data_IF_480398664918
#
_entry.id   IF_480398664918
#
_cell.length_a   1.000
_cell.length_b   1.000
_cell.length_c   1.000
_cell.angle_alpha   90.00
_cell.angle_beta   90.00
_cell.angle_gamma   90.00
#
_symmetry.space_group_name_H-M   'P 1'
#
loop_
_entity.id
_entity.type
_entity.pdbx_description
1 polymer ?
#
# COMPACT_ATOMS: atom_id res chain seq x y z
N UNK A 1 -12.59 17.04 -5.17
CA UNK A 1 -11.26 17.55 -6.79
C UNK A 1 -9.83 17.14 -6.35
N UNK A 2 -9.37 16.36 -6.93
CA UNK A 2 -8.02 15.09 -6.52
C UNK A 2 -7.15 16.67 -6.79
N UNK A 3 -6.27 16.87 -5.87
CA UNK A 3 -5.05 17.73 -6.24
C UNK A 3 -3.89 16.74 -7.02
N UNK A 4 -3.53 17.50 -7.66
CA UNK A 4 -2.67 17.01 -8.48
C UNK A 4 -1.01 17.45 -7.90
N UNK A 5 -0.36 16.72 -6.96
CA UNK A 5 1.26 17.46 -6.35
C UNK A 5 1.64 16.66 -7.34
N UNK A 6 2.24 17.29 -8.73
CA UNK A 6 3.22 15.91 -9.42
C UNK A 6 4.74 17.58 -9.34
N UNK A 7 5.38 16.25 -8.90
CA UNK A 7 6.86 17.05 -9.63
C UNK A 7 6.73 17.14 -10.43
N UNK A 8 7.41 18.42 -11.22
CA UNK A 8 7.50 18.46 -12.56
C UNK A 8 8.16 17.66 -13.61
N UNK A 9 7.73 17.40 -14.47
CA UNK A 9 8.93 16.10 -15.56
C UNK A 9 8.49 15.06 -15.57
N UNK A 10 7.37 14.04 -14.83
CA UNK A 10 7.32 13.23 -15.04
C UNK A 10 5.86 12.52 -15.66
N UNK A 11 5.89 12.11 -17.21
CA UNK A 11 4.83 11.58 -17.95
C UNK A 11 3.56 10.73 -17.31
N UNK A 12 4.15 10.55 -15.94
CA UNK A 12 3.06 9.69 -15.12
C UNK A 12 2.58 10.22 -14.21
N UNK A 13 1.23 11.26 -13.78
CA UNK A 13 0.65 11.68 -12.80
C UNK A 13 0.85 10.90 -11.52
N UNK A 14 2.05 10.76 -10.45
CA UNK A 14 1.21 10.07 -9.54
C UNK A 14 0.47 10.88 -8.43
N UNK A 15 -0.87 10.61 -8.13
CA UNK A 15 -1.77 10.64 -7.65
C UNK A 15 -2.21 10.16 -6.30
N UNK A 16 -1.46 11.41 -5.03
CA UNK A 16 -2.13 11.00 -4.05
C UNK A 16 -2.94 11.64 -3.28
N UNK A 17 -4.00 11.15 -2.33
CA UNK A 17 -4.50 12.04 -1.48
C UNK A 17 -3.80 13.02 -0.44
N UNK A 18 -4.29 14.41 -0.28
CA UNK A 18 -3.95 15.37 0.92
C UNK A 18 -4.79 14.72 2.11
N UNK A 19 -4.82 15.16 3.45
CA UNK A 19 -5.13 14.74 4.04
C UNK A 19 -7.16 15.03 4.37
N UNK A 20 -7.17 16.12 3.58
CA UNK A 20 -8.51 16.23 3.32
C UNK A 20 -9.32 15.68 2.11
N UNK A 21 -8.83 15.20 1.51
CA UNK A 21 -9.39 14.53 0.18
C UNK A 21 -9.25 13.23 0.61
N UNK A 22 -8.92 12.69 1.52
CA UNK A 22 -8.73 10.94 2.42
C UNK A 22 -9.84 10.95 3.21
N UNK A 23 -9.98 12.11 4.15
CA UNK A 23 -11.24 12.20 4.77
C UNK A 23 -12.89 12.36 4.02
N UNK A 24 -12.56 13.01 2.63
CA UNK A 24 -13.60 13.18 1.79
C UNK A 24 -13.61 11.93 1.54
N UNK A 25 -13.23 11.05 0.83
CA UNK A 25 -13.00 9.74 -0.04
C UNK A 25 -13.89 8.80 1.45
N UNK A 26 -13.21 8.87 2.77
CA UNK A 26 -13.57 8.09 3.70
C UNK A 26 -15.12 8.05 4.07
N UNK A 27 -15.37 9.34 3.74
CA UNK A 27 -16.96 9.57 4.07
C UNK A 27 -17.93 9.41 2.80
N UNK A 28 -17.43 9.54 1.82
CA UNK A 28 -18.07 9.03 0.43
C UNK A 28 -18.10 7.62 0.73
N UNK A 29 -17.08 6.72 0.83
CA UNK A 29 -16.87 5.44 0.63
C UNK A 29 -18.13 5.19 1.90
N UNK A 30 -17.93 5.42 3.13
CA UNK A 30 -18.84 5.22 3.89
C UNK A 30 -20.08 4.98 3.39
N UNK A 31 -20.27 6.30 2.92
CA UNK A 31 -22.24 6.44 2.50
C UNK A 31 -22.80 5.54 1.42
N UNK A 32 -21.54 5.14 0.50
CA UNK A 32 -21.73 4.07 -0.12
C UNK A 32 -21.87 2.50 0.28
N UNK A 33 -21.62 2.18 1.89
CA UNK A 33 -21.70 0.47 2.68
C UNK A 33 -23.37 0.68 3.14
N UNK A 34 -23.67 -0.50 2.79
CA UNK A 34 -24.95 -0.71 3.09
C UNK A 34 -25.47 -0.57 4.74
N UNK A 35 -24.66 -0.68 5.68
CA UNK A 35 -24.37 -0.03 6.93
C UNK A 35 -23.46 0.68 7.08
N UNK A 36 -23.11 2.11 7.26
CA UNK A 36 -22.42 3.28 7.60
C UNK A 36 -20.96 2.62 8.77
N UNK A 37 -20.06 2.23 8.35
CA UNK A 37 -18.87 2.15 9.08
C UNK A 37 -17.81 3.48 9.78
N UNK A 38 -18.80 3.71 11.05
CA UNK A 38 -18.33 4.26 12.00
C UNK A 38 -16.24 4.67 12.17
N UNK A 39 -15.48 4.90 11.64
CA UNK A 39 -14.13 5.24 12.08
C UNK A 39 -13.82 6.14 13.05
N UNK A 40 -13.32 6.11 14.18
CA UNK A 40 -11.99 6.68 15.07
C UNK A 40 -11.59 7.26 14.24
N UNK A 41 -10.73 8.73 14.76
CA UNK A 41 -9.71 9.44 13.90
C UNK A 41 -8.45 8.79 13.89
N UNK A 42 -8.21 7.87 15.08
CA UNK A 42 -6.93 7.31 15.28
C UNK A 42 -6.23 5.94 13.85
N UNK A 43 -7.90 5.43 13.97
CA UNK A 43 -8.29 4.34 13.04
C UNK A 43 -8.17 5.13 11.19
N UNK A 44 -8.95 6.65 11.10
CA UNK A 44 -8.67 6.90 9.82
C UNK A 44 -7.17 7.92 9.72
N UNK A 45 -6.31 8.00 10.47
CA UNK A 45 -5.00 8.44 10.38
C UNK A 45 -3.91 7.13 10.48
N UNK A 46 -4.54 5.87 11.16
CA UNK A 46 -3.88 4.72 10.79
C UNK A 46 -4.02 4.52 9.16
N UNK A 47 -4.84 4.66 8.37
CA UNK A 47 -5.29 4.26 7.25
C UNK A 47 -4.23 4.84 6.02
N UNK A 48 -4.46 6.09 6.33
CA UNK A 48 -3.96 7.35 5.75
C UNK A 48 -2.34 6.78 5.80
N UNK A 49 -2.09 6.04 6.58
CA UNK A 49 -0.43 6.21 6.96
C UNK A 49 0.02 5.04 6.16
N UNK A 50 -1.27 3.65 6.50
CA UNK A 50 -0.49 2.67 5.91
C UNK A 50 -0.56 2.54 4.32
N UNK A 51 -1.83 3.64 3.82
CA UNK A 51 -2.16 3.41 2.59
C UNK A 51 -0.64 4.27 1.39
N UNK A 52 -0.08 4.97 2.69
CA UNK A 52 1.07 6.06 2.29
C UNK A 52 0.38 7.17 1.18
N UNK A 53 -0.92 7.54 1.16
CA UNK A 53 -1.83 8.58 0.28
C UNK A 53 -2.39 7.58 -0.91
N UNK A 54 -1.90 6.67 -0.77
CA UNK A 54 -1.98 6.00 -2.23
C UNK A 54 -4.06 5.52 -2.15
N UNK A 55 -4.25 6.41 -3.27
CA UNK A 55 -5.64 6.02 -3.32
C UNK A 55 -6.09 4.68 -3.48
N UNK A 56 -5.55 3.99 -4.54
CA UNK A 56 -5.87 2.58 -4.62
C UNK A 56 -6.20 1.74 -3.17
N UNK A 57 -4.98 1.90 -2.47
CA UNK A 57 -4.65 1.54 -1.36
C UNK A 57 -5.34 1.69 -0.17
N UNK A 58 -5.61 2.87 0.01
CA UNK A 58 -6.97 3.77 0.97
C UNK A 58 -8.10 3.19 0.66
N UNK A 59 -8.68 3.06 -0.58
CA UNK A 59 -10.15 2.46 -1.18
C UNK A 59 -10.33 1.23 -0.76
N UNK A 60 -9.27 0.08 -0.96
CA UNK A 60 -9.52 -1.19 -1.12
C UNK A 60 -8.76 -1.72 0.39
N UNK A 61 -8.51 -1.07 1.19
CA UNK A 61 -7.98 -1.21 2.96
C UNK A 61 -9.45 -0.74 3.36
N UNK A 62 -10.43 -0.02 2.91
CA UNK A 62 -11.54 1.01 3.82
C UNK A 62 -12.47 -0.45 3.32
N UNK A 63 -12.58 -1.03 2.39
CA UNK A 63 -13.45 -2.32 1.77
C UNK A 63 -13.08 -3.31 2.37
N UNK A 64 -11.78 -3.36 2.26
CA UNK A 64 -11.58 -5.18 3.53
C UNK A 64 -12.64 -4.90 4.78
N UNK A 65 -11.48 -3.60 5.49
CA UNK A 65 -12.07 -3.55 6.27
C UNK A 65 -13.50 -3.59 7.16
N UNK A 66 -14.24 -3.08 6.04
CA UNK A 66 -15.69 -2.97 5.86
C UNK A 66 -16.14 -4.61 5.91
N UNK A 67 -15.64 -5.34 4.90
CA UNK A 67 -16.02 -6.70 5.07
C UNK A 67 -15.41 -7.75 6.42
N UNK A 68 -14.84 -7.24 6.67
CA UNK A 68 -14.04 -8.01 7.91
C UNK A 68 -15.07 -7.75 8.83
N UNK A 69 -15.29 -6.40 9.10
CA UNK A 69 -16.45 -6.13 10.52
C UNK A 69 -18.04 -6.06 9.82
N UNK A 70 -18.37 -6.19 9.00
CA UNK A 70 -19.72 -5.79 8.39
C UNK A 70 -21.12 -6.59 8.99
N UNK A 71 -20.78 -7.41 9.79
CA UNK A 71 -21.79 -8.89 10.22
C UNK A 71 -21.73 -7.89 11.96
N UNK A 72 -20.77 -7.97 12.38
CA UNK A 72 -20.43 -7.32 13.83
C UNK A 72 -21.17 -5.68 13.58
N UNK A 73 -20.85 -5.22 12.64
CA UNK A 73 -21.51 -3.88 12.40
C UNK A 73 -22.69 -3.95 12.53
N UNK A 74 -23.59 -4.95 11.54
CA UNK A 74 -24.93 -4.94 11.48
C UNK A 74 -25.73 -5.37 12.79
N UNK A 75 -25.37 -5.99 13.48
CA UNK A 75 -25.68 -6.87 14.55
C UNK A 75 -25.49 -5.78 15.57
N UNK A 76 -24.79 -4.76 16.04
CA UNK A 76 -24.15 -3.49 16.99
C UNK A 76 -23.28 -3.68 17.28
N UNK A 77 -22.66 -4.54 17.43
CA UNK A 77 -21.00 -5.36 18.22
C UNK A 77 -20.73 -4.49 18.20
N UNK A 78 -20.14 -3.85 16.73
CA UNK A 78 -18.99 -2.75 16.75
C UNK A 78 -19.96 -1.90 16.15
N UNK A 79 -19.96 -0.43 16.83
CA UNK A 79 -20.43 0.66 16.81
C UNK A 79 -19.03 1.23 16.23
N UNK A 80 -18.14 1.25 16.69
CA UNK A 80 -16.85 2.52 15.71
C UNK A 80 -15.90 1.60 15.97
N UNK A 81 -15.30 1.84 14.68
CA UNK A 81 -14.05 0.91 14.08
C UNK A 81 -12.97 1.42 14.67
N UNK A 82 -12.34 1.63 15.53
CA UNK A 82 -11.26 1.73 16.27
C UNK A 82 -9.82 1.35 15.55
N UNK A 83 -8.81 1.70 15.88
CA UNK A 83 -7.37 1.75 15.31
C UNK A 83 -7.20 0.18 15.42
N UNK A 84 -7.63 -0.31 16.89
CA UNK A 84 -6.76 -1.99 17.40
C UNK A 84 -8.01 -2.69 16.29
N UNK A 85 -9.21 -2.61 15.82
CA UNK A 85 -9.81 -3.05 14.71
C UNK A 85 -9.01 -3.04 13.07
N UNK A 86 -8.42 -2.01 13.31
CA UNK A 86 -8.12 -2.31 11.80
C UNK A 86 -6.54 -2.96 11.75
N UNK A 87 -5.73 -2.63 12.91
CA UNK A 87 -4.97 -3.38 13.54
C UNK A 87 -4.94 -4.85 12.95
N UNK A 88 -5.91 -5.64 13.98
CA UNK A 88 -6.14 -6.89 14.03
C UNK A 88 -6.84 -7.41 12.91
N UNK A 89 -7.73 -6.80 11.78
CA UNK A 89 -7.68 -6.96 10.56
C UNK A 89 -6.44 -7.36 9.29
N UNK A 90 -5.40 -6.35 9.24
CA UNK A 90 -4.23 -6.96 8.77
C UNK A 90 -3.55 -7.17 9.23
N UNK A 91 -3.32 -7.73 10.50
CA UNK A 91 -2.40 -8.80 10.93
C UNK A 91 -2.51 -10.34 10.18
N UNK A 92 -3.45 -10.80 9.76
CA UNK A 92 -4.01 -11.78 9.23
C UNK A 92 -3.34 -11.88 7.82
N UNK A 93 -2.27 -11.74 7.33
CA UNK A 93 -1.29 -11.33 5.50
C UNK A 93 -2.29 -12.29 4.73
N UNK A 94 -2.29 -13.55 4.96
CA UNK A 94 -2.93 -14.64 4.15
C UNK A 94 -4.70 -14.08 3.73
N UNK A 95 -5.68 -14.08 4.88
CA UNK A 95 -6.55 -13.59 4.07
C UNK A 95 -6.44 -11.98 3.76
N UNK A 96 -5.82 -11.25 4.05
CA UNK A 96 -5.62 -9.63 3.42
C UNK A 96 -5.37 -9.93 2.06
N UNK A 97 -4.24 -10.48 1.69
CA UNK A 97 -3.60 -10.31 0.47
C UNK A 97 -4.78 -11.46 -0.73
N UNK A 98 -5.34 -12.52 0.29
CA UNK A 98 -6.10 -13.56 -0.57
C UNK A 98 -7.69 -12.54 -1.22
N UNK A 99 -7.84 -11.26 0.05
CA UNK A 99 -9.14 -10.43 -0.31
C UNK A 99 -8.55 -9.80 -1.13
N UNK A 100 -7.90 -9.17 -1.43
CA UNK A 100 -6.69 -8.01 -2.25
C UNK A 100 -7.04 -8.36 -3.74
N UNK A 101 -6.53 -9.97 -3.81
CA UNK A 101 -6.58 -10.43 -5.24
C UNK A 101 -7.48 -9.84 -6.25
N UNK A 102 -9.07 -9.33 -5.36
CA UNK A 102 -10.22 -9.28 -5.97
C UNK A 102 -10.29 -8.15 -6.58
N UNK A 103 -9.49 -7.21 -6.14
CA UNK A 103 -9.49 -5.94 -6.48
C UNK A 103 -8.33 -5.02 -7.20
N UNK A 104 -8.79 -4.10 -8.13
CA UNK A 104 -7.91 -3.79 -8.98
C UNK A 104 -6.03 -3.04 -8.23
N UNK A 105 -6.01 -2.98 -7.09
CA UNK A 105 -4.75 -2.58 -6.63
C UNK A 105 -3.57 -4.14 -6.52
N UNK A 106 -4.30 -4.96 -7.25
CA UNK A 106 -3.60 -6.44 -6.53
C UNK A 106 -2.31 -6.36 -7.93
N UNK A 107 -2.89 -5.46 -9.44
CA UNK A 107 -1.66 -5.67 -10.29
C UNK A 107 -0.74 -4.66 -10.04
N UNK A 108 -0.43 -4.06 -9.20
CA UNK A 108 0.85 -3.12 -7.93
C UNK A 108 1.45 -4.24 -7.18
N UNK A 109 0.82 -5.59 -7.45
CA UNK A 109 1.67 -6.09 -6.46
C UNK A 109 2.39 -6.94 -7.30
N UNK A 110 3.65 -7.70 -6.56
CA UNK A 110 4.51 -8.57 -6.91
C UNK A 110 3.63 -10.10 -7.43
N UNK A 111 3.67 -10.06 -8.95
CA UNK A 111 3.35 -11.61 -9.32
C UNK A 111 3.80 -12.97 -9.58
N UNK A 112 3.23 -13.99 -8.84
CA UNK A 112 4.38 -15.40 -9.11
C UNK A 112 5.00 -15.57 -10.93
N UNK A 113 4.07 -15.45 -11.52
CA UNK A 113 4.48 -15.09 -13.19
C UNK A 113 5.40 -14.48 -13.74
N UNK A 114 5.67 -13.31 -12.93
CA UNK A 114 6.14 -12.13 -13.61
C UNK A 114 7.50 -11.78 -12.69
N UNK A 115 7.56 -12.48 -11.56
CA UNK A 115 9.05 -12.72 -10.68
C UNK A 115 10.57 -13.36 -10.69
N UNK A 116 10.96 -12.10 -11.39
CA UNK A 116 11.53 -12.91 -12.12
C UNK A 116 13.00 -13.31 -10.66
N UNK A 117 14.42 -13.74 -10.83
CA UNK A 117 15.06 -13.34 -9.60
C UNK A 117 15.79 -11.85 -9.61
N UNK A 118 16.24 -10.99 -10.49
CA UNK A 118 16.32 -10.11 -10.77
C UNK A 118 15.96 -8.98 -9.77
N UNK A 119 14.42 -9.19 -10.40
CA UNK A 119 13.37 -8.18 -9.62
C UNK A 119 13.30 -8.88 -8.14
N UNK A 120 13.04 -10.60 -7.92
CA UNK A 120 13.50 -10.41 -6.16
C UNK A 120 14.77 -9.72 -5.52
N UNK A 121 15.80 -9.99 -6.41
CA UNK A 121 17.12 -9.15 -5.63
C UNK A 121 16.34 -7.35 -5.58
N UNK A 122 16.13 -6.76 -6.21
CA UNK A 122 15.43 -5.59 -6.15
C UNK A 122 14.72 -4.76 -5.15
N UNK A 123 14.04 -5.85 -5.32
CA UNK A 123 12.46 -5.57 -4.02
C UNK A 123 13.22 -6.23 -2.81
N UNK A 124 14.21 -6.77 -2.61
CA UNK A 124 14.51 -7.31 -1.11
C UNK A 124 15.68 -5.59 -0.87
N UNK A 125 16.39 -5.27 -1.70
CA UNK A 125 17.20 -4.33 -1.28
C UNK A 125 16.39 -3.01 -1.45
N UNK A 126 15.35 -3.22 -1.91
CA UNK A 126 14.54 -2.26 -1.18
C UNK A 126 14.00 -1.98 -0.25
N UNK A 127 13.35 -3.64 0.49
CA UNK A 127 12.87 -3.84 1.66
C UNK A 127 13.82 -3.45 3.09
N UNK A 128 15.32 -3.90 2.23
CA UNK A 128 16.41 -3.57 3.07
C UNK A 128 16.82 -2.20 3.57
N UNK A 129 17.06 -1.42 2.28
CA UNK A 129 17.44 -0.01 2.43
C UNK A 129 16.69 1.15 2.43
N UNK A 130 14.87 0.85 2.20
CA UNK A 130 14.07 1.71 2.08
C UNK A 130 14.10 2.11 0.62
N UNK A 131 14.98 2.48 0.11
CA UNK A 131 15.52 3.24 -1.51
C UNK A 131 16.18 2.29 -2.15
N UNK A 132 16.42 2.36 -3.19
CA UNK A 132 17.61 2.09 -3.98
C UNK A 132 17.74 2.84 -5.37
N UNK A 133 19.21 3.52 -5.93
CA UNK A 133 19.02 3.67 -7.08
C UNK A 133 17.96 3.71 -8.09
N UNK A 134 17.22 4.81 -8.67
CA UNK A 134 16.26 4.43 -10.23
C UNK A 134 16.67 4.36 -11.23
N UNK A 135 17.69 2.94 -11.89
CA UNK A 135 18.65 2.76 -12.62
C UNK A 135 17.30 1.80 -13.54
N UNK A 136 16.80 3.01 -14.25
CA UNK A 136 15.79 1.83 -15.19
C UNK A 136 16.78 0.77 -16.42
N UNK A 137 17.74 1.06 -16.58
CA UNK A 137 18.56 0.40 -17.56
C UNK A 137 19.09 -1.22 -16.94
N UNK A 138 18.86 -1.33 -15.42
CA UNK A 138 19.04 -2.48 -14.90
C UNK A 138 17.67 -2.94 -14.98
N UNK A 139 17.69 -4.49 -15.34
CA UNK A 139 16.15 -5.05 -15.87
C UNK A 139 15.53 -5.52 -14.53
N UNK A 140 15.90 -5.45 -13.53
CA UNK A 140 15.02 -6.11 -12.26
C UNK A 140 14.28 -4.81 -11.76
N UNK A 141 15.29 -3.42 -11.71
CA UNK A 141 14.83 -1.96 -11.57
C UNK A 141 13.85 -1.79 -12.77
N UNK A 142 13.89 -2.02 -13.74
CA UNK A 142 13.25 -1.21 -14.75
C UNK A 142 11.67 -2.47 -14.78
N UNK A 143 11.83 -3.73 -14.43
CA UNK A 143 10.41 -4.68 -14.09
C UNK A 143 9.68 -3.98 -13.16
N UNK A 144 10.55 -4.14 -11.83
CA UNK A 144 9.28 -3.14 -11.01
C UNK A 144 8.74 -2.00 -10.95
N UNK A 145 9.38 -1.27 -11.81
CA UNK A 145 8.59 0.05 -11.87
C UNK A 145 7.86 0.06 -13.08
N UNK A 146 8.12 -0.67 -14.32
CA UNK A 146 7.06 -0.81 -15.35
C UNK A 146 5.41 -1.30 -14.96
N UNK A 147 5.97 -2.82 -13.77
CA UNK A 147 4.90 -3.03 -13.53
C UNK A 147 4.41 -2.48 -12.00
N UNK A 148 4.70 -1.10 -11.60
CA UNK A 148 4.16 -0.07 -10.24
C UNK A 148 4.42 -1.01 -9.46
N UNK A 149 5.61 -2.14 -8.64
CA UNK A 149 5.90 -2.30 -8.01
C UNK A 149 6.64 -1.40 -6.99
N UNK A 150 7.31 -0.69 -7.84
CA UNK A 150 8.01 0.32 -7.07
C UNK A 150 7.90 1.46 -7.82
N UNK A 151 7.48 2.60 -7.33
CA UNK A 151 7.93 4.15 -7.40
C UNK A 151 9.14 4.89 -7.56
N UNK A 152 9.12 6.29 -8.18
CA UNK A 152 10.66 6.74 -8.42
C UNK A 152 10.23 8.23 -7.37
N UNK A 153 10.99 8.73 -6.62
CA UNK A 153 10.65 9.73 -5.58
C UNK A 153 12.56 10.40 -5.90
N UNK A 154 11.92 11.92 -6.01
CA UNK A 154 13.56 12.54 -5.50
C UNK A 154 14.40 12.05 -4.12
N UNK A 155 15.81 11.66 -4.31
CA UNK A 155 16.27 11.30 -3.19
C UNK A 155 16.43 13.10 -2.21
N UNK A 156 16.76 13.77 -3.26
CA UNK A 156 16.74 14.85 -2.06
C UNK A 156 15.32 16.01 -2.76
N UNK A 157 14.59 16.51 -1.97
CA UNK A 157 13.69 17.58 -2.70
C UNK A 157 14.30 18.55 -3.49
N UNK A 158 15.56 19.19 -3.15
CA UNK A 158 16.28 20.11 -3.70
C UNK A 158 16.97 19.59 -5.20
N UNK A 159 17.16 18.16 -5.35
CA UNK A 159 17.40 17.81 -6.97
C UNK A 159 16.38 16.79 -7.36
N UNK A 160 15.37 17.41 -7.87
CA UNK A 160 14.59 16.33 -8.45
C UNK A 160 15.20 15.18 -9.54
N UNK A 161 16.27 15.40 -9.85
CA UNK A 161 16.91 14.57 -10.56
C UNK A 161 17.44 13.80 -10.45
N UNK A 162 18.00 13.74 -8.95
CA UNK A 162 18.60 12.26 -8.41
C UNK A 162 17.13 11.38 -7.61
N UNK A 163 17.13 10.50 -8.86
CA UNK A 163 15.47 9.23 -8.25
C UNK A 163 15.84 8.40 -7.57
N UNK A 164 15.11 7.82 -6.76
CA UNK A 164 15.22 6.62 -5.84
C UNK A 164 14.21 5.82 -6.41
N UNK A 165 14.29 4.61 -6.41
CA UNK A 165 12.80 3.78 -5.97
C UNK A 165 12.75 3.09 -5.24
N UNK A 166 11.14 3.24 -4.68
CA UNK A 166 10.60 3.00 -3.25
C UNK A 166 9.72 2.19 -3.36
N UNK A 167 9.14 1.55 -2.74
CA UNK A 167 7.90 1.01 -1.91
C UNK A 167 6.98 1.82 -1.83
N UNK A 168 5.66 1.46 -2.93
CA UNK A 168 4.90 2.82 -3.10
C UNK A 168 3.89 3.42 -1.71
N UNK A 169 3.75 1.71 -1.03
CA UNK A 169 3.26 2.35 0.24
C UNK A 169 3.44 1.00 1.21
N UNK A 170 3.41 1.16 2.57
CA UNK A 170 3.63 -0.04 3.66
C UNK A 170 2.31 -1.10 3.37
N UNK A 171 1.35 -0.83 3.05
CA UNK A 171 0.94 -2.37 1.89
C UNK A 171 1.40 -2.79 1.08
N UNK A 172 2.00 -2.43 0.75
CA UNK A 172 3.74 -3.01 -0.89
C UNK A 172 4.17 -3.06 -0.14
N UNK A 173 5.07 -3.27 1.15
CA UNK A 173 5.95 -3.39 1.90
C UNK A 173 5.96 -4.68 2.70
N UNK A 174 4.24 -4.90 3.18
CA UNK A 174 4.09 -5.97 4.10
C UNK A 174 3.79 -6.98 2.73
N UNK A 175 3.05 -6.67 1.95
CA UNK A 175 2.93 -7.81 0.49
C UNK A 175 4.22 -8.11 -0.31
N UNK A 176 5.12 -7.75 -0.21
CA UNK A 176 6.55 -7.87 -0.67
C UNK A 176 7.31 -9.09 0.44
N UNK A 177 7.37 -8.37 1.86
CA UNK A 177 7.71 -9.41 3.25
C UNK A 177 6.76 -10.72 2.63
N UNK A 178 5.69 -11.17 2.78
CA UNK A 178 4.89 -11.77 2.87
C UNK A 178 5.36 -13.26 1.59
N UNK A 179 5.17 -12.18 -0.19
CA UNK A 179 5.29 -13.13 -1.04
C UNK A 179 6.87 -13.41 -0.85
N UNK A 180 8.03 -13.09 -0.55
CA UNK A 180 9.21 -13.15 -0.01
C UNK A 180 9.57 -14.40 0.69
N UNK A 181 8.93 -14.34 1.78
CA UNK A 181 9.04 -14.98 3.01
C UNK A 181 8.21 -16.41 3.18
N UNK A 182 7.03 -16.50 2.27
CA UNK A 182 6.91 -17.90 0.93
C UNK A 182 7.49 -18.42 0.18
N UNK A 183 8.32 -17.71 -0.90
CA UNK A 183 9.48 -18.20 -1.20
C UNK A 183 10.96 -18.76 -0.67
N UNK A 184 11.06 -18.02 0.57
CA UNK A 184 12.53 -18.27 1.14
C UNK A 184 12.32 -18.83 2.83
N UNK A 185 11.70 -18.98 3.07
CA UNK A 185 11.29 -19.38 4.86
C UNK A 185 12.73 -19.37 5.71
N UNK A 186 12.92 -17.49 6.78
CA UNK A 186 13.96 -17.18 7.13
C UNK A 186 14.74 -16.42 6.80
N UNK A 187 14.08 -15.45 5.76
CA UNK A 187 14.55 -14.34 5.40
C UNK A 187 14.50 -13.00 6.44
N UNK A 188 13.47 -12.86 7.29
CA UNK A 188 13.23 -11.57 8.08
C UNK A 188 13.94 -11.65 9.57
N UNK A 189 14.57 -13.55 9.93
CA UNK A 189 14.57 -13.76 11.04
C UNK A 189 15.80 -13.20 12.03
N UNK A 190 16.19 -11.70 11.74
CA UNK A 190 16.95 -10.74 12.07
C UNK A 190 16.32 -9.43 12.58
N UNK A 191 15.05 -9.04 12.17
CA UNK A 191 14.56 -7.94 13.13
C UNK A 191 14.02 -8.22 14.45
N UNK A 192 15.03 -7.62 15.22
CA UNK A 192 14.81 -7.30 16.40
C UNK A 192 15.75 -6.86 17.74
N UNK A 193 16.20 -5.69 18.13
CA UNK A 193 14.97 -5.22 18.53
C UNK A 193 14.77 -3.84 18.20
#
# INVERSE_FOLDING_TARGET
MISLSAPADSDHPQIFYTPEEFTDVVQHLNSSFTCPMALTADATDYLFQISNRHPAAAQELMRYIYSAYQPRIKHGEILTVAQYHVVEALENHATLFNSLNTYPIYRSFPSADRLTPQAVGVLRDTLLYKSIPCDLNQPGVRLCYEQGWLHSEPADPTKPEDLVCVLPSKLHERFVEFSLEARTPGFFVHRNP
#
